data_IF_884043813524
#
_entry.id   IF_884043813524
#
_cell.length_a   1.000
_cell.length_b   1.000
_cell.length_c   1.000
_cell.angle_alpha   90.00
_cell.angle_beta   90.00
_cell.angle_gamma   90.00
#
_symmetry.space_group_name_H-M   'P 1'
#
loop_
_entity.id
_entity.type
_entity.pdbx_description
1 polymer ?
#
# COMPACT_ATOMS: atom_id res chain seq x y z
N UNK A 1 -1.03 6.96 2.99
CA UNK A 1 -1.26 5.90 3.81
C UNK A 1 -1.31 4.47 3.14
N UNK A 2 -0.78 3.13 3.94
CA UNK A 2 -0.55 2.09 2.78
C UNK A 2 -1.78 1.25 4.64
N UNK A 3 -2.29 0.95 4.11
CA UNK A 3 -3.39 0.09 5.07
C UNK A 3 -3.83 -1.67 4.93
N UNK A 4 -3.14 -2.20 6.08
CA UNK A 4 -3.24 -4.19 6.03
C UNK A 4 -4.59 -4.98 5.22
N UNK A 5 -5.89 -4.20 6.13
CA UNK A 5 -7.02 -4.44 6.75
C UNK A 5 -8.16 -3.23 6.10
N UNK A 6 -9.27 -4.09 5.69
CA UNK A 6 -10.51 -2.66 5.83
C UNK A 6 -10.31 -1.89 6.96
N UNK A 7 -10.38 -1.80 8.32
CA UNK A 7 -9.98 -1.39 9.18
C UNK A 7 -9.14 0.39 8.75
N UNK A 8 -8.58 0.11 8.13
CA UNK A 8 -7.66 1.36 7.86
C UNK A 8 -7.03 2.51 8.75
N UNK A 9 -6.26 1.66 9.37
CA UNK A 9 -6.11 1.55 10.89
C UNK A 9 -5.12 3.35 10.45
N UNK A 10 -4.18 2.91 9.51
CA UNK A 10 -3.12 4.17 9.65
C UNK A 10 -3.54 5.27 8.97
N UNK A 11 -4.62 5.19 7.74
CA UNK A 11 -5.42 6.34 7.34
C UNK A 11 -6.17 7.15 8.47
N UNK A 12 -6.43 6.38 9.36
CA UNK A 12 -7.27 6.85 10.41
C UNK A 12 -6.32 7.62 11.79
N UNK A 13 -5.17 7.19 11.81
CA UNK A 13 -4.26 8.05 12.98
C UNK A 13 -3.38 9.05 12.15
N UNK A 14 -3.25 9.35 10.68
CA UNK A 14 -3.08 10.03 10.21
C UNK A 14 -3.94 11.62 10.52
N UNK A 15 -5.58 11.07 9.98
CA UNK A 15 -6.26 12.07 10.64
C UNK A 15 -6.73 12.45 12.13
N UNK A 16 -6.36 11.31 12.51
CA UNK A 16 -6.31 12.17 14.50
C UNK A 16 -5.04 12.60 14.67
N UNK A 17 -4.16 13.00 13.62
CA UNK A 17 -2.97 13.31 14.34
C UNK A 17 -2.85 14.92 13.36
N UNK A 18 -3.89 15.10 12.76
CA UNK A 18 -4.32 16.83 12.09
C UNK A 18 -3.48 16.17 10.27
N UNK A 19 -3.11 15.13 10.09
CA UNK A 19 -2.21 14.82 8.75
C UNK A 19 -3.08 15.26 7.88
N UNK A 20 -2.92 15.12 6.51
CA UNK A 20 -3.89 15.01 5.32
C UNK A 20 -2.97 13.77 4.41
N UNK A 21 -4.51 13.20 4.25
CA UNK A 21 -4.18 11.73 3.89
C UNK A 21 -4.08 11.88 1.84
N UNK A 22 -2.51 12.26 1.46
CA UNK A 22 -2.87 12.70 -0.15
C UNK A 22 -2.96 11.23 -1.42
N UNK A 23 -2.72 9.75 0.21
CA UNK A 23 -3.26 8.72 -1.43
C UNK A 23 -3.41 7.51 -0.22
N UNK A 24 -4.26 6.76 -0.23
CA UNK A 24 -4.85 5.88 0.58
C UNK A 24 -4.42 4.10 -0.36
N UNK A 25 -4.09 3.34 0.15
CA UNK A 25 -3.80 2.40 -0.48
C UNK A 25 -4.38 1.24 0.17
N UNK A 26 -4.73 0.20 0.00
CA UNK A 26 -5.60 -0.69 0.56
C UNK A 26 -4.29 -2.38 -0.08
N UNK A 27 -3.92 -2.55 1.15
CA UNK A 27 -3.07 -4.15 0.79
C UNK A 27 -4.17 -5.08 0.09
N UNK A 28 -5.17 -5.33 0.34
CA UNK A 28 -6.23 -6.24 -0.16
C UNK A 28 -6.30 -5.81 -1.18
N UNK A 29 -6.25 -4.66 -1.92
CA UNK A 29 -6.83 -4.45 -3.83
C UNK A 29 -5.41 -4.76 -4.20
N UNK A 30 -4.13 -4.66 -3.73
CA UNK A 30 -3.08 -5.28 -4.35
C UNK A 30 -3.08 -6.79 -5.00
N UNK A 31 -3.47 -7.78 -3.81
CA UNK A 31 -3.60 -8.56 -3.42
C UNK A 31 -5.34 -8.86 -4.71
N UNK A 32 -6.27 -8.37 -4.83
CA UNK A 32 -6.89 -8.37 -6.18
C UNK A 32 -6.46 -8.27 -7.40
N UNK A 33 -5.30 -7.38 -7.76
CA UNK A 33 -4.84 -7.25 -8.67
C UNK A 33 -3.91 -8.26 -9.01
N UNK A 34 -3.28 -9.09 -8.14
CA UNK A 34 -1.95 -10.42 -8.07
C UNK A 34 -2.54 -11.54 -7.00
N UNK A 35 -3.84 -12.34 -8.12
CA UNK A 35 -4.76 -13.07 -7.12
C UNK A 35 -3.93 -14.29 -7.02
N UNK A 36 -3.06 -14.28 -8.34
CA UNK A 36 -2.24 -15.59 -8.50
C UNK A 36 -1.20 -15.82 -6.97
N UNK A 37 -0.36 -14.48 -6.69
CA UNK A 37 0.03 -14.34 -5.48
C UNK A 37 -0.60 -14.59 -4.06
N UNK A 38 -0.53 -15.73 -3.78
CA UNK A 38 -1.57 -16.74 -2.71
C UNK A 38 -0.37 -16.58 -1.89
N UNK A 39 -0.53 -15.55 -0.33
CA UNK A 39 -0.22 -15.48 1.34
C UNK A 39 -0.40 -16.78 1.67
N UNK A 40 0.07 -17.72 2.62
CA UNK A 40 -0.14 -19.01 3.56
C UNK A 40 -0.84 -18.28 4.54
N UNK A 41 -1.15 -16.61 4.96
CA UNK A 41 -1.63 -16.15 6.24
C UNK A 41 -1.50 -14.82 5.98
N UNK A 42 -2.04 -13.93 6.87
CA UNK A 42 -1.82 -12.78 7.47
C UNK A 42 -0.40 -12.39 8.06
N UNK A 43 -0.30 -13.53 8.77
CA UNK A 43 0.92 -13.13 9.71
C UNK A 43 2.06 -13.45 9.57
N UNK A 44 2.25 -14.45 8.19
CA UNK A 44 3.46 -14.98 7.70
C UNK A 44 3.18 -15.27 6.31
N UNK A 45 4.32 -14.72 5.61
CA UNK A 45 4.55 -14.48 4.27
C UNK A 45 5.49 -15.76 3.58
N UNK A 46 4.84 -16.69 2.92
CA UNK A 46 5.32 -17.70 2.02
C UNK A 46 6.03 -17.39 0.83
N UNK A 47 7.23 -17.78 -0.06
CA UNK A 47 7.15 -17.07 -1.86
C UNK A 47 5.84 -16.11 -2.15
N UNK A 48 5.05 -16.71 -2.42
CA UNK A 48 3.83 -15.84 -3.19
C UNK A 48 3.93 -14.80 -2.40
N UNK A 49 3.54 -14.79 -0.78
CA UNK A 49 3.33 -13.44 0.05
C UNK A 49 4.53 -12.51 -0.27
N UNK A 50 5.45 -12.77 -0.47
CA UNK A 50 6.71 -12.00 -0.32
C UNK A 50 6.80 -11.48 -2.12
N UNK A 51 6.23 -11.86 -3.51
CA UNK A 51 6.15 -11.74 -4.06
C UNK A 51 5.14 -10.26 -4.42
N UNK A 52 4.08 -10.88 -3.94
CA UNK A 52 2.98 -9.72 -3.36
C UNK A 52 3.78 -8.38 -2.63
N UNK A 53 4.08 -8.39 -1.55
CA UNK A 53 4.61 -7.62 -1.31
C UNK A 53 5.56 -6.74 -1.98
N UNK A 54 6.48 -7.29 -3.04
CA UNK A 54 7.36 -6.80 -3.69
C UNK A 54 6.82 -6.21 -4.22
N UNK A 55 5.60 -6.45 -5.32
CA UNK A 55 4.79 -5.94 -6.41
C UNK A 55 3.82 -4.80 -5.68
N UNK A 56 3.64 -4.57 -4.40
CA UNK A 56 2.77 -3.30 -4.03
C UNK A 56 3.83 -2.10 -3.96
N UNK A 57 5.24 -2.88 -3.44
CA UNK A 57 6.21 -2.19 -2.69
C UNK A 57 7.11 -1.28 -4.42
N UNK A 58 6.85 -1.72 -5.77
CA UNK A 58 6.62 -0.83 -6.43
C UNK A 58 5.89 -0.47 -7.16
N UNK A 59 4.28 -0.92 -6.58
CA UNK A 59 3.81 0.22 -6.88
C UNK A 59 3.45 1.57 -5.75
N UNK A 60 4.08 1.43 -4.74
CA UNK A 60 4.19 2.74 -4.20
C UNK A 60 5.58 3.61 -4.27
N UNK A 61 6.53 2.81 -4.58
CA UNK A 61 7.74 3.57 -5.52
C UNK A 61 7.12 4.36 -6.51
N UNK A 62 6.56 3.84 -7.46
CA UNK A 62 6.38 4.82 -8.72
C UNK A 62 5.02 5.98 -8.35
N UNK A 63 4.46 5.83 -7.18
CA UNK A 63 3.58 5.97 -6.95
C UNK A 63 4.22 7.90 -5.96
N UNK A 64 5.24 7.70 -5.78
CA UNK A 64 5.65 8.36 -4.68
C UNK A 64 6.42 9.26 -5.57
N UNK A 65 7.29 8.61 -6.60
CA UNK A 65 8.50 8.85 -7.78
C UNK A 65 7.33 10.42 -8.73
N UNK A 66 6.09 9.84 -8.99
CA UNK A 66 5.11 10.54 -9.14
C UNK A 66 4.60 11.81 -8.85
N UNK A 67 4.59 11.51 -7.18
CA UNK A 67 4.43 12.97 -6.58
C UNK A 67 5.32 13.49 -6.59
N UNK A 68 6.65 13.10 -6.24
CA UNK A 68 7.77 14.32 -6.39
C UNK A 68 7.72 14.64 -7.62
N UNK A 69 7.25 14.23 -8.70
CA UNK A 69 7.46 14.73 -10.34
C UNK A 69 6.21 16.03 -10.15
N UNK A 70 5.24 15.85 -9.29
CA UNK A 70 4.25 16.85 -9.59
C UNK A 70 4.38 18.02 -8.60
N UNK A 71 4.99 17.10 -7.41
CA UNK A 71 6.09 18.74 -6.76
C UNK A 71 6.55 19.64 -7.39
N UNK A 72 7.54 19.08 -8.57
CA UNK A 72 8.79 19.79 -9.00
C UNK A 72 8.23 20.69 -9.99
N UNK A 73 6.74 20.43 -10.37
CA UNK A 73 5.78 21.15 -11.52
C UNK A 73 4.80 21.89 -11.13
N UNK A 74 4.86 21.91 -9.91
CA UNK A 74 3.45 23.21 -9.09
C UNK A 74 4.25 23.93 -8.57
#
# INVERSE_FOLDING_TARGET
AIDGCTKSCAAKVAAERGGTVSQALQVSDAFKRHRGLKPDGVAQLNEAGLQLAQALAEEVANLVDQMDGEVKNA
#
